data_IF_246212212951
#
_entry.id   IF_246212212951
#
_cell.length_a   1.000
_cell.length_b   1.000
_cell.length_c   1.000
_cell.angle_alpha   90.00
_cell.angle_beta   90.00
_cell.angle_gamma   90.00
#
_symmetry.space_group_name_H-M   'P 1'
#
loop_
_entity.id
_entity.type
_entity.pdbx_description
1 polymer ?
#
# COMPACT_ATOMS: atom_id res chain seq x y z
N UNK A 1 -2.52 14.11 -10.18
CA UNK A 1 -1.52 14.19 -8.97
C UNK A 1 -2.35 13.47 -7.69
N UNK A 2 -1.53 12.62 -6.77
CA UNK A 2 -2.08 11.83 -5.93
C UNK A 2 -2.27 12.02 -4.42
N UNK A 3 -1.74 13.58 -4.63
CA UNK A 3 -1.31 14.37 -3.01
C UNK A 3 -2.55 13.72 -2.35
N UNK A 4 -2.41 14.07 -1.09
CA UNK A 4 -4.01 13.74 -0.22
C UNK A 4 -4.71 12.71 -0.37
N UNK A 5 -4.05 12.25 -1.41
CA UNK A 5 -5.40 10.45 -1.85
C UNK A 5 -4.48 9.53 -0.76
N UNK A 6 -5.37 8.60 -0.53
CA UNK A 6 -4.99 7.15 0.17
C UNK A 6 -5.85 6.40 -0.44
N UNK A 7 -5.21 5.28 -0.94
CA UNK A 7 -5.81 3.60 -0.80
C UNK A 7 -6.81 3.30 -0.13
N UNK A 8 -7.79 2.60 0.33
CA UNK A 8 -8.07 1.90 1.39
C UNK A 8 -8.91 0.62 1.09
N UNK A 9 -7.97 -0.09 2.33
CA UNK A 9 -8.18 -1.42 2.09
C UNK A 9 -8.46 -2.58 3.68
N UNK A 10 -10.38 -3.29 2.96
CA UNK A 10 -10.09 -4.19 4.21
C UNK A 10 -9.18 -4.78 4.94
N UNK A 11 -8.72 -4.95 6.27
CA UNK A 11 -8.06 -5.18 7.05
C UNK A 11 -8.44 -5.51 8.48
N UNK A 12 -7.40 -6.17 8.93
CA UNK A 12 -7.48 -6.86 10.66
C UNK A 12 -6.35 -6.63 10.92
N UNK A 13 -6.52 -6.23 12.13
CA UNK A 13 -5.44 -5.94 13.46
C UNK A 13 -5.80 -6.74 14.84
N UNK A 14 -4.32 -6.97 14.94
CA UNK A 14 -4.39 -8.18 16.00
C UNK A 14 -2.69 -7.44 16.92
N UNK A 15 -3.10 -6.75 17.87
CA UNK A 15 -2.02 -6.28 18.89
C UNK A 15 -1.51 -5.11 17.87
N UNK A 16 -0.28 -5.12 17.26
CA UNK A 16 0.52 -4.13 16.80
C UNK A 16 0.65 -4.71 15.23
N UNK A 17 -0.23 -5.73 14.70
CA UNK A 17 0.14 -6.67 13.41
C UNK A 17 -0.84 -6.02 12.81
N UNK A 18 -1.09 -5.88 11.45
CA UNK A 18 -1.97 -5.31 10.70
C UNK A 18 -1.78 -6.23 9.12
N UNK A 19 -3.00 -6.68 8.64
CA UNK A 19 -3.25 -7.68 7.97
C UNK A 19 -3.92 -7.16 6.59
N UNK A 20 -3.10 -7.51 5.48
CA UNK A 20 -4.08 -6.54 4.24
C UNK A 20 -4.33 -7.56 3.14
N UNK A 21 -5.58 -8.31 3.03
CA UNK A 21 -5.62 -9.42 1.84
C UNK A 21 -4.21 -10.71 2.20
N UNK A 22 -3.66 -11.36 3.28
CA UNK A 22 -2.55 -11.99 3.91
C UNK A 22 -1.14 -11.32 3.40
N UNK A 23 -1.30 -9.71 3.30
CA UNK A 23 -0.21 -9.43 3.46
C UNK A 23 0.22 -8.63 5.10
N UNK A 24 1.37 -9.12 6.31
CA UNK A 24 1.10 -8.85 7.12
C UNK A 24 1.91 -7.51 7.19
N UNK A 25 2.02 -5.95 8.37
CA UNK A 25 3.17 -5.66 8.92
C UNK A 25 2.79 -5.05 10.18
N UNK A 26 3.88 -4.98 10.66
CA UNK A 26 3.74 -4.19 12.12
C UNK A 26 3.61 -3.27 11.83
N UNK A 27 2.98 -2.01 12.63
CA UNK A 27 2.68 -1.18 13.41
C UNK A 27 2.90 -0.90 14.45
N UNK A 28 4.52 -0.02 14.83
CA UNK A 28 5.04 -0.37 16.01
C UNK A 28 4.19 1.00 16.68
N UNK A 29 2.93 2.37 16.54
CA UNK A 29 2.60 2.77 16.80
C UNK A 29 1.00 2.45 16.45
N UNK A 30 0.63 1.64 17.09
CA UNK A 30 -0.85 1.33 16.08
C UNK A 30 -1.71 1.73 17.46
N UNK A 31 -1.35 1.90 18.70
CA UNK A 31 -1.99 2.10 19.41
C UNK A 31 -2.80 3.63 19.25
N UNK A 32 -1.94 4.21 18.81
CA UNK A 32 -2.81 5.71 18.61
C UNK A 32 -4.00 5.74 17.66
N UNK A 33 -4.45 4.93 16.66
CA UNK A 33 -5.58 4.54 16.01
C UNK A 33 -6.69 4.53 17.07
N UNK A 34 -6.37 3.75 18.10
CA UNK A 34 -7.67 3.84 19.33
C UNK A 34 -8.49 2.38 18.48
N UNK A 35 -8.68 1.43 17.86
CA UNK A 35 -9.00 0.17 17.75
C UNK A 35 -8.65 -0.83 18.43
N UNK A 36 -9.79 -1.70 18.88
CA UNK A 36 -9.90 -3.08 19.39
C UNK A 36 -9.42 -3.94 17.77
N UNK A 37 -8.54 -5.13 18.46
CA UNK A 37 -8.78 -6.34 17.63
C UNK A 37 -9.56 -6.50 17.09
N UNK A 38 -9.38 -6.82 15.61
CA UNK A 38 -10.31 -7.53 14.64
C UNK A 38 -10.84 -6.65 13.56
N UNK A 39 -11.25 -6.58 12.70
CA UNK A 39 -11.84 -6.06 11.10
C UNK A 39 -11.59 -4.57 11.36
N UNK A 40 -10.95 -3.64 10.64
CA UNK A 40 -10.79 -2.41 10.20
C UNK A 40 -10.37 -1.97 8.79
N UNK A 41 -10.20 -1.01 8.41
CA UNK A 41 -9.55 -0.37 7.65
C UNK A 41 -8.36 0.00 7.22
N UNK A 42 -7.57 -0.49 6.41
CA UNK A 42 -6.10 0.28 6.24
C UNK A 42 -6.43 1.56 5.31
N UNK A 43 -5.74 2.93 5.41
CA UNK A 43 -5.22 3.80 4.65
C UNK A 43 -3.75 3.36 4.09
N UNK A 44 -3.64 3.32 2.75
CA UNK A 44 -2.32 3.03 2.17
C UNK A 44 -1.80 4.64 1.56
N UNK A 45 -1.26 5.29 2.34
CA UNK A 45 -0.46 6.40 1.74
C UNK A 45 0.18 6.52 0.20
N UNK A 46 0.18 7.06 -1.12
CA UNK A 46 0.87 6.60 -2.16
C UNK A 46 2.55 6.17 -2.12
N UNK A 47 3.02 7.31 -0.82
CA UNK A 47 4.25 7.24 -0.73
C UNK A 47 4.74 6.29 0.41
N UNK A 48 3.74 5.29 0.51
CA UNK A 48 4.02 4.26 1.54
C UNK A 48 4.65 2.77 1.20
N UNK A 49 4.36 2.92 -0.55
CA UNK A 49 4.48 1.82 -1.18
C UNK A 49 5.28 1.76 -2.22
N UNK A 50 6.44 0.69 -2.10
CA UNK A 50 7.64 0.16 -2.35
C UNK A 50 7.26 -1.14 -3.80
N UNK A 51 7.99 -0.69 -4.86
CA UNK A 51 7.60 -1.92 -6.07
C UNK A 51 8.86 -2.85 -6.15
N UNK A 52 8.71 -4.13 -5.41
CA UNK A 52 9.50 -4.73 -5.86
C UNK A 52 9.89 -5.52 -7.10
N UNK A 53 10.84 -6.64 -7.68
CA UNK A 53 10.88 -7.41 -8.32
C UNK A 53 10.63 -8.66 -8.40
N UNK A 54 10.72 -8.63 -6.64
CA UNK A 54 10.47 -10.05 -5.88
C UNK A 54 9.40 -10.25 -4.66
N UNK A 55 9.13 -10.62 -4.54
CA UNK A 55 7.91 -11.03 -2.96
C UNK A 55 6.74 -12.00 -2.91
N UNK A 56 5.93 -12.31 -2.53
CA UNK A 56 5.18 -13.49 -1.98
C UNK A 56 3.86 -13.13 -2.93
N UNK A 57 2.90 -13.90 -3.31
CA UNK A 57 1.56 -14.13 -3.91
C UNK A 57 0.75 -13.10 -2.89
N UNK A 58 0.90 -12.94 -1.79
CA UNK A 58 0.32 -11.84 -0.77
C UNK A 58 0.28 -10.46 -1.24
N UNK A 59 1.61 -10.17 -1.63
CA UNK A 59 1.92 -9.26 -2.51
C UNK A 59 2.11 -8.53 -4.04
N UNK A 60 1.70 -9.40 -4.69
CA UNK A 60 2.29 -9.49 -6.31
C UNK A 60 0.64 -8.38 -6.25
N UNK A 61 1.19 -7.62 -7.32
CA UNK A 61 -0.02 -6.73 -8.30
C UNK A 61 0.66 -6.26 -9.58
N UNK A 62 -0.52 -5.64 -10.68
CA UNK A 62 -0.19 -5.82 -11.58
C UNK A 62 -0.06 -4.08 -11.94
N UNK A 63 0.78 -3.33 -12.92
CA UNK A 63 0.52 -2.28 -12.96
C UNK A 63 -0.29 -1.92 -14.57
N UNK A 64 -1.39 -0.89 -13.93
CA UNK A 64 -2.58 -0.18 -15.07
C UNK A 64 -2.48 0.57 -15.77
N UNK A 65 -1.22 1.47 -15.34
CA UNK A 65 -1.19 3.06 -15.19
C UNK A 65 0.23 3.45 -14.47
N UNK A 66 1.04 4.17 -15.63
CA UNK A 66 2.41 5.30 -15.08
C UNK A 66 2.60 6.63 -15.61
N UNK A 67 2.55 6.98 -14.71
CA UNK A 67 2.93 8.56 -15.58
C UNK A 67 4.08 9.73 -15.17
N UNK A 68 4.73 10.01 -15.61
CA UNK A 68 6.19 10.38 -15.21
C UNK A 68 5.31 11.91 -15.46
N UNK A 69 5.84 12.58 -13.75
CA UNK A 69 5.58 13.63 -13.37
C UNK A 69 7.12 14.78 -13.50
N UNK A 70 7.82 14.43 -14.02
CA UNK A 70 9.21 15.79 -13.61
C UNK A 70 10.20 15.01 -13.28
N UNK A 71 9.89 14.62 -11.93
CA UNK A 71 11.13 14.05 -10.64
C UNK A 71 9.91 12.80 -9.89
N UNK A 72 8.82 11.88 -10.40
CA UNK A 72 8.32 11.07 -9.65
C UNK A 72 7.72 10.54 -10.99
N UNK A 73 7.46 9.08 -10.28
CA UNK A 73 6.26 8.73 -11.35
C UNK A 73 5.05 8.20 -10.07
N UNK A 74 3.84 8.55 -11.00
CA UNK A 74 2.60 8.35 -10.43
C UNK A 74 1.63 7.01 -11.03
N UNK A 75 1.97 5.91 -10.35
CA UNK A 75 1.36 4.39 -10.72
C UNK A 75 0.22 4.04 -10.04
N UNK A 76 -0.46 3.55 -10.94
CA UNK A 76 -1.68 2.43 -10.20
C UNK A 76 -1.75 1.31 -10.57
N UNK A 77 -1.30 0.33 -9.50
CA UNK A 77 -1.79 -0.64 -9.46
C UNK A 77 -3.05 -1.68 -9.16
N UNK A 78 -2.66 -2.69 -9.59
CA UNK A 78 -4.41 -3.39 -8.87
C UNK A 78 -3.56 -4.05 -8.50
N UNK A 79 -4.04 -4.39 -7.02
CA UNK A 79 -3.66 -4.83 -6.22
C UNK A 79 -4.65 -5.73 -5.19
N UNK A 80 -4.68 -7.00 -5.39
CA UNK A 80 -6.06 -7.82 -4.52
C UNK A 80 -7.41 -7.02 -5.61
N UNK A 81 -7.54 -7.07 -6.63
CA UNK A 81 -8.56 -6.48 -7.35
C UNK A 81 -9.20 -5.36 -6.76
N UNK A 82 -8.08 -4.42 -6.23
CA UNK A 82 -8.30 -2.68 -6.08
C UNK A 82 -7.17 -1.95 -6.30
N UNK A 83 -7.57 -0.76 -6.82
CA UNK A 83 -6.50 0.32 -7.57
C UNK A 83 -5.90 0.50 -6.00
N UNK A 84 -4.57 0.76 -6.37
CA UNK A 84 -3.01 1.36 -5.44
C UNK A 84 -2.88 2.40 -6.11
N UNK A 85 -2.40 3.46 -5.67
CA UNK A 85 -1.99 4.81 -5.45
C UNK A 85 -0.78 4.87 -5.29
N UNK A 86 0.20 4.83 -6.12
CA UNK A 86 1.52 5.15 -5.69
C UNK A 86 2.42 5.81 -5.99
N UNK A 87 3.59 6.64 -5.46
CA UNK A 87 4.52 7.58 -5.88
C UNK A 87 5.63 6.94 -5.57
N UNK A 88 6.29 6.84 -6.71
CA UNK A 88 7.71 6.03 -7.05
C UNK A 88 8.67 7.23 -7.50
N UNK A 89 10.17 6.75 -6.85
CA UNK A 89 11.22 7.90 -6.81
C UNK A 89 11.18 7.57 -8.79
N UNK A 90 12.07 8.25 -9.49
CA UNK A 90 12.63 7.10 -10.87
C UNK A 90 13.21 6.07 -10.70
N UNK A 91 14.35 5.97 -10.02
CA UNK A 91 14.90 5.02 -9.36
C UNK A 91 14.68 3.53 -8.97
N UNK A 92 13.06 3.58 -8.44
CA UNK A 92 12.49 2.63 -7.57
C UNK A 92 11.42 1.80 -8.65
N UNK A 93 11.15 2.59 -9.92
CA UNK A 93 10.28 1.98 -10.79
C UNK A 93 10.30 1.77 -12.38
N UNK A 94 10.31 0.69 -12.58
CA UNK A 94 10.71 0.28 -13.97
C UNK A 94 9.47 0.24 -15.16
N UNK A 95 8.92 1.29 -15.83
CA UNK A 95 8.16 1.81 -16.76
C UNK A 95 7.89 0.53 -17.35
N UNK A 96 8.90 -0.49 -18.23
CA UNK A 96 8.33 -1.59 -18.60
C UNK A 96 7.88 -2.81 -17.93
N UNK A 97 8.02 -2.51 -16.62
CA UNK A 97 7.21 -3.34 -15.34
C UNK A 97 5.69 -3.52 -15.76
N UNK A 98 5.35 -4.51 -15.78
CA UNK A 98 3.90 -5.03 -16.18
C UNK A 98 3.46 -5.89 -14.80
N UNK A 99 4.13 -6.47 -13.93
CA UNK A 99 3.89 -6.87 -12.34
C UNK A 99 5.02 -6.34 -11.70
N UNK A 100 4.29 -5.97 -10.17
CA UNK A 100 5.42 -6.26 -9.36
C UNK A 100 5.21 -6.50 -8.07
N UNK A 101 5.71 -6.75 -7.06
CA UNK A 101 5.56 -6.88 -5.76
C UNK A 101 5.29 -5.75 -4.34
N UNK A 102 4.35 -5.55 -3.79
CA UNK A 102 4.21 -4.45 -2.95
C UNK A 102 4.80 -4.70 -1.74
N UNK A 103 5.20 -3.73 -1.23
CA UNK A 103 6.11 -3.76 -0.09
C UNK A 103 5.44 -2.30 0.87
N UNK A 104 5.01 -2.00 1.77
CA UNK A 104 4.21 -1.18 2.61
C UNK A 104 5.30 -0.72 3.46
N UNK A 105 5.76 0.46 4.20
CA UNK A 105 6.11 1.23 5.11
C UNK A 105 5.62 1.69 5.91
N UNK A 106 5.42 1.32 7.14
CA UNK A 106 4.50 1.55 8.29
C UNK A 106 3.93 3.08 8.38
N UNK A 107 5.22 4.06 8.22
CA UNK A 107 4.82 5.24 8.48
C UNK A 107 3.96 5.92 7.73
N UNK A 108 3.76 5.65 6.23
CA UNK A 108 2.02 5.67 5.45
C UNK A 108 1.24 4.87 5.80
N UNK A 109 0.82 4.17 6.86
CA UNK A 109 -0.34 3.37 6.94
C UNK A 109 -1.06 4.12 8.21
N UNK A 110 -2.42 4.05 8.43
CA UNK A 110 -3.38 4.58 9.00
C UNK A 110 -4.35 3.42 9.54
N UNK A 111 -5.11 3.35 10.25
CA UNK A 111 -5.80 2.66 10.69
C UNK A 111 -7.35 3.39 10.51
N UNK A 112 -8.48 2.92 10.34
CA UNK A 112 -9.84 3.53 10.24
C UNK A 112 -11.24 2.36 10.30
N UNK A 113 -12.00 3.02 11.88
CA UNK A 113 -12.80 1.73 12.52
C UNK A 113 -13.68 1.51 10.96
N UNK A 114 -13.85 0.42 10.87
CA UNK A 114 -14.80 -0.70 9.79
C UNK A 114 -16.24 0.12 10.26
N UNK A 115 -17.00 0.23 9.12
CA UNK A 115 -18.41 0.90 9.21
C UNK A 115 -19.25 0.01 8.89
#
# INVERSE_FOLDING_TARGET
NFMGESSIFPAKLQGNTVSIHGYELALNNAAQFNLPDGDCLAGVRPEAVYLHETGTEAQRCTIKSAVYMGNHWEVVAIWHDQDLLINCRPEQFNPASQEAYVHLSEQGIFLLKNQ
#
